data_IF_050801311951
#
_entry.id   IF_050801311951
#
_cell.length_a   1.000
_cell.length_b   1.000
_cell.length_c   1.000
_cell.angle_alpha   90.00
_cell.angle_beta   90.00
_cell.angle_gamma   90.00
#
_symmetry.space_group_name_H-M   'P 1'
#
loop_
_entity.id
_entity.type
_entity.pdbx_description
1 polymer ?
#
# COMPACT_ATOMS: atom_id res chain seq x y z
N UNK A 1 6.89 -40.02 -55.18
CA UNK A 1 6.88 -40.06 -53.63
C UNK A 1 8.08 -39.16 -53.48
N UNK A 2 7.49 -38.10 -53.04
CA UNK A 2 8.63 -37.32 -51.79
C UNK A 2 8.77 -37.56 -51.04
N UNK A 3 9.82 -38.56 -50.81
CA UNK A 3 10.07 -38.42 -48.90
C UNK A 3 10.43 -37.16 -48.39
N UNK A 4 9.48 -36.77 -47.53
CA UNK A 4 9.75 -35.80 -46.42
C UNK A 4 10.85 -35.90 -45.54
N UNK A 5 12.11 -36.01 -45.97
CA UNK A 5 12.99 -35.28 -44.33
C UNK A 5 12.78 -34.71 -43.21
N UNK A 6 12.68 -35.85 -42.07
CA UNK A 6 12.16 -35.15 -40.40
C UNK A 6 13.39 -33.84 -40.42
N UNK A 7 12.86 -33.00 -40.01
CA UNK A 7 13.97 -31.71 -39.49
C UNK A 7 14.22 -31.99 -38.05
N UNK A 8 15.85 -31.98 -38.15
CA UNK A 8 16.39 -32.80 -36.88
C UNK A 8 15.62 -31.19 -35.98
N UNK A 9 15.32 -32.11 -35.09
CA UNK A 9 14.78 -31.80 -33.78
C UNK A 9 15.88 -31.54 -32.89
N UNK A 10 16.08 -30.48 -32.70
CA UNK A 10 17.32 -29.46 -31.97
C UNK A 10 17.08 -30.09 -30.49
N UNK A 11 17.70 -31.29 -30.36
CA UNK A 11 17.71 -31.55 -28.46
C UNK A 11 18.26 -29.93 -27.80
N UNK A 12 17.14 -29.65 -26.80
CA UNK A 12 17.65 -28.80 -26.20
C UNK A 12 18.47 -28.98 -25.39
N UNK A 13 19.58 -28.26 -25.24
CA UNK A 13 20.90 -28.66 -24.49
C UNK A 13 20.86 -28.16 -23.06
N UNK A 14 20.67 -28.89 -22.14
CA UNK A 14 20.62 -29.19 -20.61
C UNK A 14 21.77 -28.67 -20.45
N UNK A 15 22.11 -26.92 -19.39
CA UNK A 15 23.10 -26.91 -18.97
C UNK A 15 23.42 -26.61 -17.48
N UNK A 16 22.21 -26.67 -16.92
CA UNK A 16 22.20 -26.91 -14.88
C UNK A 16 20.81 -27.81 -14.92
N UNK A 17 21.01 -28.29 -14.10
CA UNK A 17 20.00 -29.60 -13.12
C UNK A 17 19.38 -28.34 -12.16
N UNK A 18 18.28 -28.29 -11.86
CA UNK A 18 17.76 -27.52 -9.91
C UNK A 18 16.87 -28.74 -9.23
N UNK A 19 17.12 -29.44 -8.83
CA UNK A 19 16.88 -30.37 -8.11
C UNK A 19 15.17 -30.78 -9.09
N UNK A 20 16.22 -31.55 -10.29
CA UNK A 20 15.34 -32.10 -11.23
C UNK A 20 14.73 -31.40 -12.21
N UNK A 21 14.70 -30.00 -12.22
CA UNK A 21 13.66 -29.12 -13.25
C UNK A 21 15.51 -28.87 -14.51
N UNK A 22 15.25 -28.92 -15.40
CA UNK A 22 16.49 -28.45 -16.51
C UNK A 22 16.74 -26.84 -16.84
N UNK A 23 17.73 -25.98 -16.88
CA UNK A 23 17.72 -24.82 -17.39
C UNK A 23 18.20 -25.39 -18.75
N UNK A 24 18.17 -24.82 -20.18
CA UNK A 24 18.70 -25.28 -21.46
C UNK A 24 19.38 -23.76 -21.90
N UNK A 25 20.03 -24.13 -22.88
CA UNK A 25 20.94 -22.83 -23.88
C UNK A 25 20.07 -21.47 -24.40
N UNK A 26 18.12 -22.30 -24.44
CA UNK A 26 16.94 -21.79 -24.95
C UNK A 26 16.64 -20.66 -23.95
N UNK A 27 16.94 -21.14 -22.51
CA UNK A 27 15.90 -20.98 -21.79
C UNK A 27 16.82 -19.90 -21.14
N UNK A 28 18.13 -19.76 -21.27
CA UNK A 28 19.34 -18.59 -21.11
C UNK A 28 18.84 -17.59 -21.69
N UNK A 29 19.37 -17.96 -23.36
CA UNK A 29 19.29 -16.90 -24.57
C UNK A 29 17.48 -15.94 -23.83
N UNK A 30 16.63 -16.74 -23.95
CA UNK A 30 15.90 -16.09 -23.71
C UNK A 30 15.51 -15.16 -22.86
N UNK A 31 16.16 -15.41 -21.74
CA UNK A 31 16.22 -14.94 -20.15
C UNK A 31 17.17 -13.39 -20.68
N UNK A 32 18.50 -13.75 -21.28
CA UNK A 32 19.32 -12.72 -21.60
C UNK A 32 18.74 -11.29 -22.63
N UNK A 33 17.52 -12.40 -23.58
CA UNK A 33 17.31 -10.88 -24.22
C UNK A 33 16.52 -10.08 -23.48
N UNK A 34 15.41 -10.77 -22.90
CA UNK A 34 14.55 -10.05 -21.75
C UNK A 34 15.01 -8.79 -20.82
N UNK A 35 15.80 -9.75 -20.56
CA UNK A 35 16.80 -8.65 -19.00
C UNK A 35 17.59 -7.25 -19.76
N UNK A 36 18.47 -7.69 -21.49
CA UNK A 36 18.85 -6.65 -21.61
C UNK A 36 17.39 -5.80 -22.40
N UNK A 37 16.17 -6.34 -22.45
CA UNK A 37 15.35 -5.34 -22.66
C UNK A 37 14.72 -4.54 -22.03
N UNK A 38 14.94 -5.07 -20.89
CA UNK A 38 14.02 -4.52 -18.88
C UNK A 38 15.34 -3.84 -18.82
N UNK A 39 16.15 -3.91 -18.67
CA UNK A 39 17.52 -3.10 -17.71
C UNK A 39 18.19 -2.57 -18.74
N UNK A 40 18.37 -2.50 -19.94
CA UNK A 40 18.97 -2.07 -21.26
C UNK A 40 20.64 -2.15 -20.86
N UNK A 41 20.89 -3.29 -20.06
CA UNK A 41 21.93 -4.07 -19.91
C UNK A 41 22.89 -5.47 -20.42
N UNK A 42 23.55 -5.55 -21.15
CA UNK A 42 23.31 -7.25 -22.03
C UNK A 42 24.02 -7.82 -20.23
N UNK A 43 23.25 -9.10 -19.49
CA UNK A 43 23.91 -9.82 -18.36
C UNK A 43 24.88 -10.51 -19.01
N UNK A 44 25.77 -10.69 -17.75
CA UNK A 44 26.91 -12.13 -18.23
C UNK A 44 25.77 -13.17 -18.02
N UNK A 45 26.07 -14.71 -18.83
CA UNK A 45 26.04 -15.90 -19.15
C UNK A 45 25.57 -16.49 -17.59
N UNK A 46 26.29 -16.38 -16.84
CA UNK A 46 26.69 -16.41 -15.28
C UNK A 46 25.39 -15.79 -14.35
N UNK A 47 25.07 -14.82 -14.63
CA UNK A 47 24.05 -13.89 -13.93
C UNK A 47 23.16 -14.65 -14.11
N UNK A 48 22.46 -15.02 -16.07
CA UNK A 48 21.40 -15.17 -16.14
C UNK A 48 20.81 -17.00 -15.94
N UNK A 49 22.23 -17.27 -15.95
CA UNK A 49 22.24 -18.69 -14.96
C UNK A 49 21.39 -18.76 -13.67
N UNK A 50 22.16 -17.84 -13.20
CA UNK A 50 21.72 -17.74 -11.85
C UNK A 50 20.47 -17.48 -11.69
N UNK A 51 19.81 -16.45 -12.13
CA UNK A 51 18.26 -16.04 -12.16
C UNK A 51 17.49 -17.28 -12.26
N UNK A 52 17.86 -17.66 -13.58
CA UNK A 52 17.51 -19.22 -13.97
C UNK A 52 16.91 -20.50 -13.09
N UNK A 53 17.84 -20.08 -11.99
CA UNK A 53 18.10 -21.22 -10.77
C UNK A 53 17.74 -20.32 -9.52
N UNK A 54 17.15 -19.30 -9.36
CA UNK A 54 16.68 -18.72 -8.44
C UNK A 54 14.94 -18.82 -9.00
N UNK A 55 15.15 -18.66 -9.70
CA UNK A 55 13.17 -18.66 -10.22
C UNK A 55 12.90 -20.39 -10.45
N UNK A 56 13.58 -21.38 -10.20
CA UNK A 56 13.71 -22.63 -10.33
C UNK A 56 13.07 -23.07 -8.55
N UNK A 57 14.29 -22.50 -8.02
CA UNK A 57 14.14 -22.62 -6.53
C UNK A 57 13.10 -22.10 -5.81
N UNK A 58 12.77 -20.65 -6.03
CA UNK A 58 11.40 -20.01 -5.54
C UNK A 58 10.12 -21.11 -6.27
N UNK A 59 9.86 -21.37 -7.30
CA UNK A 59 8.87 -22.31 -7.89
C UNK A 59 8.71 -23.44 -6.92
N UNK A 60 9.60 -24.25 -6.72
CA UNK A 60 9.81 -25.58 -5.83
C UNK A 60 9.46 -25.22 -4.67
N UNK A 61 9.72 -24.20 -3.95
CA UNK A 61 9.86 -23.91 -2.80
C UNK A 61 7.87 -23.78 -2.57
N UNK A 62 7.75 -22.51 -3.34
CA UNK A 62 6.01 -22.32 -3.44
C UNK A 62 5.42 -23.44 -3.82
N UNK A 63 5.28 -24.42 -4.66
CA UNK A 63 4.48 -25.52 -4.73
C UNK A 63 4.12 -26.37 -3.37
N UNK A 64 5.69 -26.76 -2.58
CA UNK A 64 5.81 -27.19 -1.56
C UNK A 64 5.21 -26.89 -0.19
N UNK A 65 4.79 -25.33 -0.47
CA UNK A 65 3.70 -24.56 0.41
C UNK A 65 2.17 -24.28 -0.10
N UNK A 66 2.00 -25.03 -1.06
CA UNK A 66 1.08 -24.71 -1.65
C UNK A 66 0.51 -22.97 -2.64
N UNK A 67 1.47 -22.62 -2.38
CA UNK A 67 1.57 -21.15 -3.36
C UNK A 67 2.10 -21.62 -4.70
N UNK A 68 1.23 -21.80 -5.43
CA UNK A 68 1.56 -22.17 -7.18
C UNK A 68 0.16 -21.24 -7.99
N UNK A 69 0.01 -19.72 -8.20
CA UNK A 69 -0.87 -19.12 -9.07
C UNK A 69 -0.79 -19.88 -10.64
N UNK A 70 -2.01 -19.96 -10.50
CA UNK A 70 -2.42 -20.73 -12.42
C UNK A 70 -2.38 -19.49 -13.49
N UNK A 71 -2.25 -20.49 -14.61
CA UNK A 71 -2.60 -19.74 -15.39
C UNK A 71 -3.00 -18.32 -15.80
N UNK A 72 -4.14 -18.56 -15.65
CA UNK A 72 -5.24 -17.42 -15.19
C UNK A 72 -4.65 -15.99 -14.32
N UNK A 73 -3.99 -16.42 -13.18
CA UNK A 73 -3.21 -15.25 -12.68
C UNK A 73 -2.12 -14.90 -12.68
N UNK A 74 -0.88 -15.57 -13.36
CA UNK A 74 0.03 -15.00 -14.18
C UNK A 74 -0.75 -14.53 -15.68
N UNK A 75 -1.55 -14.96 -16.31
CA UNK A 75 -2.37 -13.86 -17.27
C UNK A 75 -2.47 -12.19 -17.22
N UNK A 76 -3.58 -12.58 -16.04
CA UNK A 76 -4.33 -10.88 -14.86
C UNK A 76 -3.09 -10.34 -15.03
N UNK A 77 -1.62 -10.68 -14.30
CA UNK A 77 -0.44 -9.71 -13.51
C UNK A 77 0.22 -9.93 -15.10
N UNK A 78 -0.09 -10.35 -16.30
CA UNK A 78 0.85 -9.75 -17.40
C UNK A 78 -0.23 -8.68 -18.28
N UNK A 79 -1.62 -8.98 -18.12
CA UNK A 79 -2.58 -7.46 -18.28
C UNK A 79 -2.21 -6.41 -17.58
N UNK A 80 -2.28 -6.77 -16.42
CA UNK A 80 -2.12 -5.33 -15.63
C UNK A 80 -0.85 -4.74 -16.02
N UNK A 81 0.57 -5.52 -16.37
CA UNK A 81 1.57 -4.65 -16.66
C UNK A 81 1.56 -3.83 -17.90
N UNK A 82 1.04 -4.71 -18.78
CA UNK A 82 0.46 -4.32 -19.94
C UNK A 82 -0.15 -2.90 -20.14
N UNK A 83 -1.49 -2.71 -19.37
CA UNK A 83 -2.10 -1.36 -18.59
C UNK A 83 -1.31 -0.63 -18.10
N UNK A 84 -0.21 -0.94 -17.06
CA UNK A 84 0.75 0.24 -16.74
C UNK A 84 1.58 0.69 -17.63
N UNK A 85 2.33 0.23 -18.91
CA UNK A 85 2.64 1.09 -19.77
C UNK A 85 2.06 0.74 -20.85
N UNK A 86 0.53 1.43 -20.41
CA UNK A 86 -0.31 1.97 -21.86
C UNK A 86 -0.78 1.60 -22.70
N UNK A 87 -0.63 0.07 -22.71
CA UNK A 87 -0.21 -0.38 -23.98
C UNK A 87 -1.32 -2.07 -23.79
N UNK A 88 -1.80 -2.88 -24.76
CA UNK A 88 -2.31 -3.74 -25.10
C UNK A 88 -1.97 -5.06 -24.83
N UNK A 89 -2.06 -5.95 -24.45
CA UNK A 89 -1.28 -7.05 -23.55
C UNK A 89 -1.16 -7.64 -25.10
N UNK A 90 -1.70 -7.95 -26.65
CA UNK A 90 -1.07 -8.41 -27.57
C UNK A 90 -0.28 -7.38 -28.29
N UNK A 91 -0.16 -5.96 -28.17
CA UNK A 91 1.03 -5.20 -28.27
C UNK A 91 2.28 -5.61 -27.59
N UNK A 92 1.81 -5.50 -25.89
CA UNK A 92 3.17 -5.98 -25.31
C UNK A 92 3.96 -7.60 -25.93
N UNK A 93 2.93 -8.80 -26.17
CA UNK A 93 3.35 -9.51 -27.11
C UNK A 93 3.83 -9.24 -28.40
N UNK A 94 3.60 -9.10 -29.11
CA UNK A 94 4.28 -8.49 -30.52
C UNK A 94 5.75 -7.41 -30.59
N UNK A 95 5.55 -6.50 -29.43
CA UNK A 95 6.82 -5.97 -28.57
C UNK A 95 7.70 -7.17 -28.59
N UNK A 96 7.56 -7.88 -27.25
CA UNK A 96 8.29 -9.13 -27.07
C UNK A 96 8.96 -9.64 -27.97
N UNK A 97 8.02 -10.11 -28.77
CA UNK A 97 8.27 -11.03 -30.24
C UNK A 97 9.05 -10.96 -31.15
N UNK A 98 8.80 -9.01 -31.70
CA UNK A 98 9.77 -8.19 -32.31
C UNK A 98 11.26 -8.04 -32.35
N UNK A 99 11.70 -8.59 -31.02
CA UNK A 99 12.81 -8.45 -29.71
C UNK A 99 13.09 -9.90 -29.96
N UNK A 100 12.64 -10.81 -30.47
CA UNK A 100 13.11 -12.40 -30.44
C UNK A 100 13.12 -12.55 -29.10
N UNK A 101 12.15 -12.43 -28.35
CA UNK A 101 11.67 -13.25 -27.15
C UNK A 101 10.13 -13.35 -26.55
N UNK A 102 10.14 -14.82 -26.58
CA UNK A 102 8.90 -15.38 -25.85
C UNK A 102 8.38 -15.01 -24.86
N UNK A 103 6.85 -14.53 -24.90
CA UNK A 103 5.93 -14.10 -23.78
C UNK A 103 6.03 -14.60 -22.83
N UNK A 104 5.88 -16.35 -22.76
CA UNK A 104 6.30 -17.23 -22.16
C UNK A 104 7.61 -16.98 -21.11
N UNK A 105 8.73 -16.34 -21.63
CA UNK A 105 9.75 -16.26 -20.58
C UNK A 105 9.32 -14.81 -19.77
N UNK A 106 8.48 -13.98 -20.05
CA UNK A 106 8.52 -12.95 -18.65
C UNK A 106 7.25 -13.02 -18.00
N UNK A 107 6.27 -14.59 -18.78
CA UNK A 107 4.92 -14.70 -18.01
C UNK A 107 5.61 -15.80 -16.59
N UNK A 108 7.18 -16.24 -17.17
CA UNK A 108 7.74 -17.58 -16.03
C UNK A 108 8.80 -16.81 -15.23
N UNK A 109 9.05 -15.68 -15.12
CA UNK A 109 10.05 -14.75 -14.41
C UNK A 109 8.60 -14.32 -13.83
N UNK A 110 7.45 -13.48 -13.94
CA UNK A 110 6.01 -13.01 -12.81
C UNK A 110 5.48 -13.72 -12.13
N UNK A 111 5.38 -15.25 -12.81
CA UNK A 111 5.35 -16.50 -12.15
C UNK A 111 5.99 -16.93 -10.69
N UNK A 112 7.32 -16.73 -11.23
CA UNK A 112 8.58 -16.88 -10.16
C UNK A 112 8.81 -15.74 -8.89
N UNK A 113 7.85 -14.45 -9.45
CA UNK A 113 8.21 -13.39 -8.63
C UNK A 113 6.62 -13.61 -7.49
N UNK A 114 5.84 -13.64 -8.10
CA UNK A 114 4.09 -14.07 -7.71
C UNK A 114 4.22 -14.76 -6.38
N UNK A 115 5.29 -16.06 -7.01
CA UNK A 115 5.05 -17.21 -5.88
C UNK A 115 6.33 -16.63 -4.72
N UNK A 116 7.47 -16.03 -5.20
CA UNK A 116 8.28 -15.79 -4.11
C UNK A 116 7.68 -14.67 -2.97
N UNK A 117 7.47 -13.60 -3.17
CA UNK A 117 6.49 -12.66 -2.97
C UNK A 117 5.40 -12.69 -2.21
N UNK A 118 4.75 -13.76 -2.42
CA UNK A 118 3.94 -14.32 -1.37
C UNK A 118 4.39 -15.04 -0.11
N UNK A 119 5.55 -16.48 -0.68
CA UNK A 119 5.88 -16.91 0.43
C UNK A 119 6.97 -15.80 1.41
N UNK A 120 7.22 -15.27 0.89
CA UNK A 120 7.89 -14.07 2.26
C UNK A 120 6.95 -13.79 2.82
N UNK A 121 5.94 -13.05 1.86
CA UNK A 121 4.98 -12.29 2.71
C UNK A 121 4.03 -13.23 3.95
N UNK A 122 3.68 -14.46 3.52
CA UNK A 122 2.93 -15.12 4.33
C UNK A 122 3.56 -16.21 5.50
N UNK A 123 5.09 -16.68 5.10
CA UNK A 123 5.99 -17.06 6.36
C UNK A 123 6.46 -15.96 7.24
N UNK A 124 6.87 -14.99 6.81
CA UNK A 124 7.28 -14.02 7.65
C UNK A 124 6.57 -13.14 7.87
N UNK A 125 5.54 -13.16 7.48
CA UNK A 125 4.73 -11.48 8.45
C UNK A 125 4.68 -11.51 9.63
N UNK A 126 4.73 -11.93 10.37
CA UNK A 126 5.25 -11.18 11.79
C UNK A 126 7.21 -10.47 11.81
N UNK A 127 8.06 -10.89 11.03
CA UNK A 127 8.90 -10.27 11.03
C UNK A 127 9.26 -8.97 10.22
N UNK A 128 8.49 -8.74 9.38
CA UNK A 128 8.45 -7.55 8.31
C UNK A 128 7.04 -6.88 9.20
N UNK A 129 6.90 -7.24 9.80
CA UNK A 129 6.01 -6.03 10.93
C UNK A 129 7.16 -5.17 11.47
N UNK A 130 6.20 -3.71 11.26
CA UNK A 130 7.24 -2.52 11.62
C UNK A 130 6.32 -1.82 12.71
N UNK A 131 7.57 -2.11 13.88
CA UNK A 131 6.82 -1.35 15.22
C UNK A 131 6.56 0.45 15.30
N UNK A 132 5.26 0.97 15.82
CA UNK A 132 5.16 2.27 15.88
C UNK A 132 6.34 2.67 16.44
N UNK A 133 6.99 2.15 17.69
CA UNK A 133 8.01 2.61 18.60
C UNK A 133 8.66 2.70 17.52
N UNK A 134 9.70 1.67 16.60
CA UNK A 134 10.73 1.96 15.69
C UNK A 134 10.78 3.02 14.43
N UNK A 135 9.53 3.15 14.11
CA UNK A 135 9.29 4.31 13.38
C UNK A 135 9.35 5.84 13.73
N UNK A 136 8.65 5.75 15.02
CA UNK A 136 8.74 7.08 15.55
C UNK A 136 10.18 7.28 15.89
N UNK A 137 11.04 6.62 16.60
CA UNK A 137 12.76 6.83 16.81
C UNK A 137 13.25 6.81 15.53
N UNK A 138 13.04 6.04 14.71
CA UNK A 138 13.84 6.82 13.01
C UNK A 138 13.50 7.89 12.18
N UNK A 139 12.07 8.48 12.82
CA UNK A 139 11.55 9.97 11.88
C UNK A 139 12.47 10.59 13.23
N UNK A 140 12.64 10.59 14.51
CA UNK A 140 13.12 11.47 15.31
C UNK A 140 14.70 11.51 14.87
N UNK A 141 15.32 10.64 14.03
CA UNK A 141 17.14 10.41 14.16
C UNK A 141 16.88 11.05 12.85
N UNK A 142 16.44 11.01 12.03
CA UNK A 142 15.89 11.51 10.76
C UNK A 142 16.08 13.36 10.93
N UNK A 143 14.88 14.21 11.82
CA UNK A 143 15.02 15.11 11.37
C UNK A 143 15.07 16.35 12.62
N UNK A 144 15.74 14.89 13.34
CA UNK A 144 16.56 16.05 15.05
C UNK A 144 15.01 16.62 15.58
N UNK A 145 14.24 17.28 14.78
CA UNK A 145 12.98 17.33 15.88
C UNK A 145 12.10 16.47 17.11
N UNK A 146 11.84 16.90 17.94
CA UNK A 146 10.40 15.97 18.71
C UNK A 146 9.43 16.04 18.05
N UNK A 147 9.20 15.66 16.13
CA UNK A 147 8.06 15.85 15.81
C UNK A 147 6.79 15.41 17.18
N UNK A 148 5.93 16.08 16.95
CA UNK A 148 4.50 15.21 17.62
C UNK A 148 4.14 14.26 16.79
N UNK A 149 4.53 13.30 17.08
CA UNK A 149 4.53 12.04 16.82
C UNK A 149 3.17 11.65 18.10
N UNK A 150 2.88 12.29 18.76
CA UNK A 150 1.79 12.10 19.74
C UNK A 150 0.81 13.54 19.25
N UNK A 151 -0.18 13.56 19.17
CA UNK A 151 -1.32 13.86 18.97
C UNK A 151 -2.76 13.76 19.71
N UNK A 152 -4.12 14.53 19.46
CA UNK A 152 -5.11 14.56 19.97
C UNK A 152 -5.91 13.92 19.38
N UNK A 153 -6.85 13.10 19.40
CA UNK A 153 -7.69 12.11 18.99
C UNK A 153 -9.53 12.98 19.49
N UNK A 154 -9.53 13.83 18.47
CA UNK A 154 -11.20 14.56 19.08
C UNK A 154 -12.68 13.53 18.00
N UNK A 155 -13.45 13.27 18.78
CA UNK A 155 -14.53 12.72 18.94
C UNK A 155 -15.98 13.85 19.08
N UNK A 156 -16.18 14.10 18.05
CA UNK A 156 -16.74 15.42 17.90
C UNK A 156 -18.47 15.27 17.11
N UNK A 157 -19.22 16.08 17.33
CA UNK A 157 -20.50 16.19 16.68
C UNK A 157 -21.17 17.60 16.12
N UNK A 158 -20.91 18.01 14.59
CA UNK A 158 -20.53 18.91 13.85
C UNK A 158 -22.53 20.04 14.44
N UNK A 159 -22.36 21.18 14.67
CA UNK A 159 -24.57 21.52 15.00
C UNK A 159 -24.29 23.22 14.24
N UNK A 160 -25.29 22.93 13.39
CA UNK A 160 -25.63 24.20 12.86
C UNK A 160 -26.61 24.78 12.89
N UNK A 161 -26.48 26.00 13.37
CA UNK A 161 -28.21 26.73 13.81
C UNK A 161 -28.68 27.42 12.12
N UNK A 162 -29.41 26.91 11.50
CA UNK A 162 -29.75 27.67 9.94
C UNK A 162 -29.87 29.26 9.96
N UNK A 163 -29.60 30.12 9.30
CA UNK A 163 -29.58 31.47 9.12
C UNK A 163 -29.73 31.59 7.16
N UNK A 164 -30.83 32.24 7.31
CA UNK A 164 -31.56 32.25 5.50
C UNK A 164 -30.13 33.76 5.52
N UNK A 165 -30.27 33.14 4.20
CA UNK A 165 -29.07 34.25 2.97
C UNK A 165 -29.78 35.76 2.65
N UNK A 166 -29.14 36.20 3.35
CA UNK A 166 -29.58 37.56 3.84
C UNK A 166 -29.95 38.53 4.61
N UNK A 167 -29.94 37.33 5.82
CA UNK A 167 -30.91 37.69 7.33
C UNK A 167 -30.11 39.73 7.78
N UNK A 168 -31.14 40.15 8.13
CA UNK A 168 -30.38 41.20 8.64
C UNK A 168 -29.41 40.98 9.90
N UNK A 169 -28.45 41.67 9.99
CA UNK A 169 -27.83 41.69 11.02
C UNK A 169 -28.00 40.98 12.61
N UNK A 170 -29.26 42.28 13.07
CA UNK A 170 -30.16 41.78 13.88
C UNK A 170 -30.35 40.75 14.68
N UNK A 171 -30.96 39.60 13.38
CA UNK A 171 -31.03 38.10 13.20
C UNK A 171 -29.98 37.64 13.22
N UNK A 172 -28.86 37.79 13.17
CA UNK A 172 -27.75 36.84 13.02
C UNK A 172 -27.46 37.32 14.85
N UNK A 173 -27.11 38.10 15.32
CA UNK A 173 -27.09 38.40 17.07
C UNK A 173 -28.15 37.60 17.80
N UNK A 174 -29.38 37.86 17.18
CA UNK A 174 -30.09 37.01 17.95
C UNK A 174 -30.24 35.44 18.37
N UNK A 175 -29.45 34.85 16.84
CA UNK A 175 -29.14 33.16 16.52
C UNK A 175 -28.24 33.35 17.38
N UNK A 176 -26.83 33.62 17.76
CA UNK A 176 -26.00 33.84 18.45
C UNK A 176 -25.64 33.51 19.79
N UNK A 177 -27.02 34.91 20.31
CA UNK A 177 -27.60 34.33 21.99
C UNK A 177 -27.84 33.24 21.96
N UNK A 178 -29.16 32.68 21.07
CA UNK A 178 -29.57 31.59 21.53
C UNK A 178 -28.28 30.15 21.38
N UNK A 179 -27.42 30.26 20.70
CA UNK A 179 -26.52 29.11 20.30
C UNK A 179 -25.76 29.82 21.36
N UNK A 180 -25.22 30.44 22.13
CA UNK A 180 -24.96 30.76 23.81
C UNK A 180 -25.37 30.43 24.79
N UNK A 181 -26.94 30.00 24.69
CA UNK A 181 -27.71 30.12 25.87
C UNK A 181 -27.86 28.61 25.51
N UNK A 182 -27.93 27.18 24.30
CA UNK A 182 -27.50 26.39 24.20
C UNK A 182 -26.35 25.32 24.88
N UNK A 183 -25.27 26.24 24.49
CA UNK A 183 -24.19 25.92 25.01
C UNK A 183 -23.80 26.12 26.76
N UNK A 184 -24.33 27.08 27.19
CA UNK A 184 -24.96 27.19 28.67
C UNK A 184 -25.24 25.93 29.30
N UNK A 185 -26.21 25.39 28.54
CA UNK A 185 -27.38 24.01 29.27
C UNK A 185 -26.69 22.45 28.61
N UNK A 186 -26.06 22.56 27.43
CA UNK A 186 -25.67 21.22 27.24
C UNK A 186 -24.35 20.84 27.84
N UNK A 187 -24.62 19.90 28.47
CA UNK A 187 -23.25 19.25 29.54
C UNK A 187 -22.73 17.94 28.82
N UNK A 188 -23.63 16.86 28.50
CA UNK A 188 -23.49 15.71 27.47
C UNK A 188 -23.65 15.74 25.57
N UNK A 189 -22.92 14.66 24.80
CA UNK A 189 -22.76 14.22 23.74
C UNK A 189 -24.38 14.35 23.07
N UNK A 190 -25.12 13.08 24.37
CA UNK A 190 -26.54 13.02 24.07
C UNK A 190 -27.61 13.57 24.10
N UNK A 191 -27.44 14.09 25.21
CA UNK A 191 -28.49 16.36 25.30
C UNK A 191 -28.70 17.02 24.27
N UNK A 192 -27.06 17.17 23.87
CA UNK A 192 -26.88 17.62 22.86
C UNK A 192 -27.80 16.98 21.39
N UNK A 193 -27.77 15.83 21.28
CA UNK A 193 -27.77 15.38 20.16
C UNK A 193 -29.71 15.23 20.23
N UNK A 194 -30.34 14.88 21.38
CA UNK A 194 -31.82 15.01 21.92
C UNK A 194 -32.11 16.48 21.56
N UNK A 195 -31.68 17.54 21.93
CA UNK A 195 -31.65 18.93 21.85
C UNK A 195 -31.93 19.19 20.18
N UNK A 196 -30.53 19.48 19.87
CA UNK A 196 -30.94 19.58 18.03
C UNK A 196 -31.65 18.99 17.44
N UNK A 197 -32.10 17.75 17.14
CA UNK A 197 -32.68 16.98 16.85
C UNK A 197 -34.34 17.58 17.09
N UNK A 198 -34.37 18.26 17.91
CA UNK A 198 -35.95 18.73 17.90
C UNK A 198 -36.00 20.11 18.22
N UNK A 199 -34.74 20.78 18.00
CA UNK A 199 -34.65 22.21 17.81
C UNK A 199 -34.98 22.57 16.38
N UNK A 200 -35.79 23.79 16.07
CA UNK A 200 -36.53 24.00 15.04
C UNK A 200 -35.46 24.84 14.08
N UNK A 201 -35.23 24.83 12.75
CA UNK A 201 -34.06 25.50 12.19
C UNK A 201 -32.63 25.09 12.81
N UNK A 202 -32.32 24.11 13.35
CA UNK A 202 -30.87 23.38 13.44
C UNK A 202 -30.76 22.02 12.90
N UNK A 203 -29.31 21.73 12.76
CA UNK A 203 -28.70 20.62 12.30
C UNK A 203 -27.93 20.41 13.02
N UNK A 204 -27.77 18.53 13.73
CA UNK A 204 -26.61 18.25 14.08
C UNK A 204 -26.36 17.11 13.35
N UNK A 205 -25.53 16.98 12.69
CA UNK A 205 -24.83 16.04 12.07
C UNK A 205 -24.51 14.45 12.74
N UNK A 206 -23.64 13.69 11.95
CA UNK A 206 -23.23 12.83 12.40
C UNK A 206 -22.22 12.76 13.13
N UNK A 207 -21.81 12.08 14.19
CA UNK A 207 -20.33 11.95 15.05
C UNK A 207 -19.03 11.55 14.05
N UNK A 208 -18.27 12.94 13.94
CA UNK A 208 -16.50 12.18 13.58
C UNK A 208 -15.55 12.01 14.49
N UNK A 209 -14.74 11.44 14.22
CA UNK A 209 -13.24 11.63 14.85
C UNK A 209 -12.32 11.91 14.09
N UNK A 210 -11.55 12.44 14.48
CA UNK A 210 -10.68 13.47 13.90
C UNK A 210 -9.49 13.65 14.55
N UNK A 211 -8.00 13.75 13.91
CA UNK A 211 -7.18 14.05 14.79
C UNK A 211 -6.54 15.02 14.59
N UNK A 212 -5.46 15.62 15.40
CA UNK A 212 -4.96 16.83 15.64
C UNK A 212 -4.40 17.08 14.14
N UNK A 213 -4.28 16.57 13.54
CA UNK A 213 -3.01 16.89 11.90
C UNK A 213 -4.13 16.76 11.10
N UNK A 214 -5.26 16.16 11.07
CA UNK A 214 -6.72 16.52 10.31
C UNK A 214 -7.47 17.84 10.31
N UNK A 215 -6.95 18.56 11.55
CA UNK A 215 -7.36 19.40 11.79
C UNK A 215 -6.76 20.95 11.77
N UNK A 216 -8.23 21.92 10.82
CA UNK A 216 -7.13 23.01 11.08
C UNK A 216 -6.98 24.11 12.39
N UNK A 217 -6.24 24.80 12.40
CA UNK A 217 -5.58 25.33 14.15
C UNK A 217 -6.38 26.21 14.39
N UNK A 218 -7.35 26.86 14.01
CA UNK A 218 -8.42 27.16 14.75
C UNK A 218 -9.29 26.37 15.42
N UNK A 219 -9.64 25.34 15.39
CA UNK A 219 -10.66 24.81 15.47
C UNK A 219 -9.76 23.63 16.32
N UNK A 220 -8.58 23.32 16.26
CA UNK A 220 -7.62 22.63 17.20
C UNK A 220 -7.94 23.24 18.59
N UNK A 221 -7.65 24.68 18.37
CA UNK A 221 -7.45 25.61 19.65
C UNK A 221 -9.12 25.82 20.11
N UNK A 222 -10.02 26.31 19.93
CA UNK A 222 -11.23 25.78 20.14
C UNK A 222 -11.47 24.38 21.08
N UNK A 223 -11.60 23.33 20.28
CA UNK A 223 -11.67 22.17 20.75
C UNK A 223 -10.73 21.75 21.94
N UNK A 224 -9.88 22.13 22.09
CA UNK A 224 -8.83 22.17 23.15
C UNK A 224 -9.19 22.67 24.38
N UNK A 225 -9.95 24.29 23.92
CA UNK A 225 -10.50 25.19 25.33
C UNK A 225 -11.74 24.65 25.97
N UNK A 226 -12.48 23.62 24.98
CA UNK A 226 -13.41 22.63 25.49
C UNK A 226 -13.85 21.46 26.03
N UNK A 227 -14.31 21.97 27.64
CA UNK A 227 -14.46 20.95 28.29
C UNK A 227 -15.63 19.84 27.37
N UNK A 228 -15.15 18.28 27.86
CA UNK A 228 -15.95 17.14 27.09
C UNK A 228 -17.24 17.00 27.58
N UNK A 229 -18.12 17.10 26.68
CA UNK A 229 -19.76 17.12 26.65
C UNK A 229 -19.67 18.40 26.36
N UNK A 230 -19.37 19.32 26.28
CA UNK A 230 -19.84 20.86 26.12
C UNK A 230 -19.84 21.25 24.53
N UNK A 231 -20.26 22.24 24.18
CA UNK A 231 -20.32 22.96 23.10
C UNK A 231 -19.78 23.70 22.72
N UNK A 232 -18.79 24.12 21.90
CA UNK A 232 -17.43 25.25 21.36
C UNK A 232 -18.33 26.81 21.38
N UNK A 233 -17.75 27.58 21.42
CA UNK A 233 -18.09 29.03 20.99
C UNK A 233 -18.45 28.94 19.94
N UNK A 234 -19.54 29.48 19.77
CA UNK A 234 -20.90 29.79 18.06
C UNK A 234 -19.43 30.42 17.10
N UNK A 235 -19.53 29.94 16.08
CA UNK A 235 -18.60 30.55 14.95
C UNK A 235 -20.02 31.16 13.94
N UNK A 236 -19.63 32.35 13.18
CA UNK A 236 -20.56 33.22 12.12
C UNK A 236 -20.08 32.55 10.88
N UNK A 237 -21.02 31.17 10.10
CA UNK A 237 -20.01 31.05 9.05
C UNK A 237 -21.09 31.02 7.59
N UNK A 238 -20.86 30.79 6.38
CA UNK A 238 -21.34 31.03 5.35
C UNK A 238 -22.90 29.70 5.30
N UNK A 239 -22.81 29.18 6.17
CA UNK A 239 -23.92 27.35 6.36
C UNK A 239 -24.89 28.43 7.77
N UNK A 240 -24.10 29.61 8.63
CA UNK A 240 -25.19 29.71 9.78
C UNK A 240 -24.50 29.98 11.00
N UNK A 241 -24.83 29.75 12.25
CA UNK A 241 -23.73 29.70 13.10
C UNK A 241 -23.67 28.09 13.35
N UNK A 242 -22.45 28.16 13.32
CA UNK A 242 -21.66 27.00 13.55
C UNK A 242 -21.39 26.25 14.99
N UNK A 243 -21.30 25.66 15.52
CA UNK A 243 -20.73 25.04 17.52
C UNK A 243 -20.52 23.10 16.55
N UNK A 244 -19.95 23.01 17.72
CA UNK A 244 -19.03 21.50 18.06
C UNK A 244 -19.48 20.89 19.12
N UNK A 245 -19.98 20.02 19.57
CA UNK A 245 -19.89 19.19 20.43
C UNK A 245 -18.94 18.30 20.93
N UNK A 246 -17.90 18.30 21.73
CA UNK A 246 -16.82 17.54 22.15
C UNK A 246 -17.12 16.25 22.81
N UNK A 247 -17.38 15.38 21.74
CA UNK A 247 -18.09 13.87 22.83
C UNK A 247 -16.27 12.93 23.89
N UNK A 248 -15.13 13.33 23.18
CA UNK A 248 -13.89 12.85 23.68
C UNK A 248 -13.25 13.29 23.17
N UNK A 249 -11.75 13.20 23.93
CA UNK A 249 -10.43 13.78 23.61
C UNK A 249 -9.65 12.65 24.50
N UNK A 250 -8.45 12.28 23.53
CA UNK A 250 -7.70 11.15 23.72
C UNK A 250 -6.58 11.16 23.18
N UNK A 251 -5.05 10.83 23.73
CA UNK A 251 -4.01 11.39 23.20
C UNK A 251 -4.02 10.07 22.03
N UNK A 252 -3.61 10.22 21.15
CA UNK A 252 -3.69 9.23 19.92
C UNK A 252 -1.79 9.68 19.01
N UNK A 253 -1.70 8.34 18.43
CA UNK A 253 -0.49 8.40 17.87
C UNK A 253 -1.35 9.12 16.44
N UNK A 254 -0.15 10.09 15.81
CA UNK A 254 -0.25 10.57 14.54
C UNK A 254 0.38 10.12 13.75
N UNK A 255 -0.19 9.44 12.21
CA UNK A 255 0.31 8.96 11.27
C UNK A 255 0.37 10.22 10.14
N UNK A 256 1.88 10.94 10.56
CA UNK A 256 2.35 11.72 9.35
C UNK A 256 2.41 11.52 8.00
N UNK A 257 2.52 11.68 7.00
CA UNK A 257 2.95 11.54 5.69
C UNK A 257 5.01 11.03 5.93
N UNK A 258 5.16 11.86 7.02
CA UNK A 258 7.31 11.26 6.49
C UNK A 258 6.88 10.02 7.88
N UNK A 259 6.08 9.73 8.75
CA UNK A 259 5.60 8.37 9.26
C UNK A 259 5.33 7.16 8.19
N UNK A 260 4.94 7.59 7.10
CA UNK A 260 4.37 6.42 6.32
C UNK A 260 5.35 6.12 5.39
N UNK A 261 6.16 7.38 5.04
CA UNK A 261 7.57 7.00 4.22
C UNK A 261 8.67 6.12 5.25
N UNK A 262 8.87 6.59 6.14
CA UNK A 262 10.12 5.79 7.64
C UNK A 262 9.50 4.33 7.26
N UNK A 263 8.39 4.25 7.50
CA UNK A 263 7.43 2.63 7.92
C UNK A 263 7.56 2.22 6.06
N UNK A 264 7.23 2.53 5.38
CA UNK A 264 7.43 2.31 4.07
C UNK A 264 9.18 1.64 3.70
N UNK A 265 10.09 3.11 4.34
CA UNK A 265 11.18 2.19 4.05
C UNK A 265 11.89 1.05 5.19
N UNK A 266 11.71 1.06 6.12
CA UNK A 266 11.82 0.02 6.93
C UNK A 266 11.21 -1.61 6.48
N UNK A 267 10.00 -1.05 6.65
CA UNK A 267 9.37 -2.31 5.83
C UNK A 267 10.37 -3.07 4.68
N UNK A 268 10.76 -1.99 3.66
CA UNK A 268 11.75 -3.22 2.38
C UNK A 268 12.48 -3.14 2.68
N UNK A 269 12.94 -2.64 3.54
CA UNK A 269 14.69 -3.18 4.12
C UNK A 269 14.95 -4.38 4.62
N UNK A 270 13.44 -4.53 5.55
CA UNK A 270 13.11 -6.24 6.29
C UNK A 270 13.30 -6.92 5.26
N UNK A 271 12.07 -6.39 4.75
CA UNK A 271 11.69 -7.59 2.99
C UNK A 271 13.12 -8.11 2.09
N UNK A 272 13.60 -6.89 1.99
CA UNK A 272 15.01 -7.18 1.48
C UNK A 272 16.17 -8.02 2.13
N UNK A 273 16.16 -7.78 3.19
CA UNK A 273 16.91 -9.05 4.29
C UNK A 273 16.51 -9.99 4.50
N UNK A 274 15.09 -9.90 4.59
CA UNK A 274 14.39 -11.32 4.42
C UNK A 274 14.45 -12.67 3.79
N UNK A 275 14.35 -11.60 2.32
CA UNK A 275 13.85 -12.79 1.65
C UNK A 275 15.46 -13.50 0.43
N UNK A 276 16.35 -12.22 1.01
CA UNK A 276 17.97 -12.63 0.33
C UNK A 276 17.85 -13.60 1.15
N UNK A 277 17.94 -13.85 2.38
CA UNK A 277 18.62 -14.80 3.55
C UNK A 277 17.48 -15.93 3.08
N UNK A 278 16.84 -15.97 2.72
CA UNK A 278 15.65 -17.36 2.83
C UNK A 278 16.07 -17.89 1.25
N UNK A 279 16.66 -17.04 0.52
CA UNK A 279 17.01 -17.35 -1.05
C UNK A 279 17.86 -18.14 -0.79
N UNK A 280 19.07 -17.52 -0.10
CA UNK A 280 20.52 -17.83 0.20
C UNK A 280 20.67 -19.51 0.58
N UNK A 281 19.49 -19.48 1.80
CA UNK A 281 19.45 -21.03 2.30
C UNK A 281 18.65 -21.49 1.37
N UNK A 282 17.70 -21.60 0.64
CA UNK A 282 17.16 -22.39 -0.41
C UNK A 282 17.92 -23.12 -1.31
N UNK A 283 18.77 -21.68 -1.93
CA UNK A 283 20.04 -22.50 -2.88
C UNK A 283 20.99 -23.13 -2.16
N UNK A 284 21.33 -23.01 -0.93
CA UNK A 284 22.77 -24.00 -0.64
C UNK A 284 22.01 -25.91 0.12
N UNK A 285 20.26 -25.59 -0.23
CA UNK A 285 19.72 -26.65 0.19
C UNK A 285 19.33 -27.57 -1.21
N UNK A 286 19.28 -26.97 -2.28
CA UNK A 286 18.84 -26.81 -3.42
C UNK A 286 20.20 -28.24 -4.11
N UNK A 287 19.59 -29.11 -4.93
CA UNK A 287 20.94 -29.93 -5.87
C UNK A 287 21.02 -29.16 -6.86
N UNK A 288 22.05 -28.62 -7.18
CA UNK A 288 22.25 -28.14 -8.25
C UNK A 288 23.66 -28.37 -9.19
N UNK A 289 22.83 -29.04 -10.24
CA UNK A 289 24.03 -29.55 -11.27
C UNK A 289 24.05 -29.24 -12.59
N UNK A 290 25.50 -28.64 -12.69
CA UNK A 290 25.84 -28.45 -13.88
C UNK A 290 26.59 -29.10 -14.94
N UNK A 291 25.85 -29.25 -16.00
CA UNK A 291 26.28 -30.37 -16.87
C UNK A 291 27.56 -29.89 -17.99
N UNK A 292 28.95 -30.15 -17.84
CA UNK A 292 29.90 -29.91 -18.26
C UNK A 292 29.52 -30.59 -20.21
N UNK A 293 29.59 -30.28 -20.53
CA UNK A 293 30.18 -29.53 -22.46
C UNK A 293 31.06 -31.28 -22.24
#
# INVERSE_FOLDING_TARGET
>A
MLTALPSPSRAQNIVVMVNGDPITDFDIEQRSKLDQLTTQKTPSRQEVINELIDDKVKLKEGKKFGVDPGVADVNQSYEGMAQRMRITPEQLTKSLESKGVRPETLKGRMKAEMVWTSLVRGRYKERLQVGERDVAQAVQAQTGDKLQIEGTEYKMQPIVLIVPRGSAPAFLETRKKEAESYRARVASCEEANSLFRSTPNATIRDTVTKTTAELPEALRKLLDDTPIGRLTAPEITKNGIEMVVLCSRKPTMIDTPKKREVREKMYQEKYEKTQKAYLEDLRKAAMIEYRNR
#
